data_IF_049212952252
#
_entry.id   IF_049212952252
#
_cell.length_a   1.000
_cell.length_b   1.000
_cell.length_c   1.000
_cell.angle_alpha   90.00
_cell.angle_beta   90.00
_cell.angle_gamma   90.00
#
_symmetry.space_group_name_H-M   'P 1'
#
loop_
_entity.id
_entity.type
_entity.pdbx_description
1 polymer ?
#
# COMPACT_ATOMS: atom_id res chain seq x y z
N UNK A 1 12.09 51.18 49.61
CA UNK A 1 11.39 50.63 51.20
C UNK A 1 10.81 49.52 51.00
N UNK A 2 10.73 48.29 51.82
CA UNK A 2 9.58 47.67 52.14
C UNK A 2 8.23 47.41 51.94
N UNK A 3 7.32 47.00 51.74
CA UNK A 3 7.04 45.50 52.12
C UNK A 3 6.04 44.30 51.51
N UNK A 4 6.40 43.40 51.63
CA UNK A 4 5.26 42.10 51.17
C UNK A 4 4.29 42.29 51.94
N UNK A 5 2.97 41.14 51.59
CA UNK A 5 2.35 40.56 52.34
C UNK A 5 1.94 39.77 51.58
N UNK A 6 2.15 38.53 52.04
CA UNK A 6 1.43 36.76 51.59
C UNK A 6 0.38 36.74 52.22
N UNK A 7 -0.57 35.98 51.13
CA UNK A 7 -1.82 35.17 51.78
C UNK A 7 -1.31 34.02 51.12
N UNK A 8 -1.81 32.96 51.64
CA UNK A 8 -1.46 31.72 52.13
C UNK A 8 -2.88 30.83 51.17
N UNK A 9 -2.86 30.01 50.69
CA UNK A 9 -3.24 28.58 49.79
C UNK A 9 -3.48 28.06 50.66
N UNK A 10 -4.85 27.62 51.32
CA UNK A 10 -5.60 26.31 51.72
C UNK A 10 -6.07 25.31 50.71
N UNK A 11 -5.67 23.93 50.93
CA UNK A 11 -5.91 22.88 50.19
C UNK A 11 -7.75 22.13 50.69
N UNK A 12 -8.17 21.95 49.45
CA UNK A 12 -9.25 20.71 49.27
C UNK A 12 -10.73 20.62 49.67
N UNK A 13 -11.54 20.11 49.37
CA UNK A 13 -11.49 19.06 47.90
C UNK A 13 -12.92 19.05 47.23
N UNK A 14 -12.43 17.92 45.75
CA UNK A 14 -13.43 17.24 45.30
C UNK A 14 -14.91 17.78 44.82
N UNK A 15 -14.99 18.50 43.66
CA UNK A 15 -16.24 17.32 42.80
C UNK A 15 -16.97 17.76 42.38
N UNK A 16 -16.87 17.49 40.47
CA UNK A 16 -18.18 17.66 39.54
C UNK A 16 -17.88 18.92 38.56
N UNK A 17 -17.37 18.92 37.59
CA UNK A 17 -17.55 19.79 36.26
C UNK A 17 -18.09 18.76 35.06
N UNK A 18 -19.29 18.38 35.02
CA UNK A 18 -20.16 18.49 34.02
C UNK A 18 -21.02 18.82 34.15
N UNK A 19 -21.41 20.00 32.99
CA UNK A 19 -22.42 21.07 33.13
C UNK A 19 -22.85 22.46 33.29
N UNK A 20 -21.75 23.23 32.64
CA UNK A 20 -21.29 24.46 32.62
C UNK A 20 -20.03 25.30 31.54
N UNK A 21 -21.38 24.83 30.41
CA UNK A 21 -20.59 25.50 29.49
C UNK A 21 -21.89 25.67 28.02
N UNK A 22 -22.96 26.36 28.29
CA UNK A 22 -24.46 26.08 27.88
C UNK A 22 -25.08 27.77 27.84
N UNK A 23 -24.56 28.26 28.57
CA UNK A 23 -25.23 29.83 28.72
C UNK A 23 -24.61 31.13 28.84
N UNK A 24 -23.47 30.98 28.06
CA UNK A 24 -22.89 31.81 27.94
C UNK A 24 -22.59 32.88 26.56
N UNK A 25 -23.40 32.01 25.42
CA UNK A 25 -23.40 32.39 24.06
C UNK A 25 -24.79 33.17 23.74
N UNK A 26 -25.24 33.16 24.26
CA UNK A 26 -26.76 33.80 23.36
C UNK A 26 -26.58 34.91 23.99
N UNK A 27 -26.20 35.67 24.74
CA UNK A 27 -26.22 37.24 25.35
C UNK A 27 -25.63 38.04 24.75
N UNK A 28 -24.08 37.96 24.05
CA UNK A 28 -22.99 38.98 23.61
C UNK A 28 -23.37 38.92 22.22
N UNK A 29 -24.67 38.70 21.64
CA UNK A 29 -24.43 38.56 19.96
C UNK A 29 -25.42 39.74 19.60
N UNK A 30 -26.48 40.38 20.61
CA UNK A 30 -27.11 41.38 20.36
C UNK A 30 -26.92 42.51 20.59
N UNK A 31 -25.66 42.75 20.60
CA UNK A 31 -25.65 44.51 21.01
C UNK A 31 -24.25 45.65 20.18
N UNK A 32 -24.27 44.73 19.01
CA UNK A 32 -23.05 45.60 18.02
C UNK A 32 -23.88 45.27 16.72
N UNK A 33 -24.69 45.93 15.89
CA UNK A 33 -25.07 46.89 14.74
C UNK A 33 -25.90 47.82 14.85
N UNK A 34 -25.50 48.74 14.82
CA UNK A 34 -26.28 50.21 14.36
C UNK A 34 -25.19 50.72 13.26
N UNK A 35 -26.09 50.79 12.25
CA UNK A 35 -25.32 51.54 11.17
C UNK A 35 -25.35 50.85 9.94
N UNK A 36 -25.54 50.92 8.39
CA UNK A 36 -25.04 49.62 7.47
C UNK A 36 -24.27 50.03 6.18
N UNK A 37 -23.03 49.39 6.27
CA UNK A 37 -22.77 49.48 5.15
C UNK A 37 -22.01 48.01 4.43
N UNK A 38 -22.47 47.65 3.27
CA UNK A 38 -22.28 46.21 2.88
C UNK A 38 -20.74 45.67 2.93
N UNK A 39 -20.51 45.47 3.71
CA UNK A 39 -18.77 44.69 4.08
C UNK A 39 -19.02 42.90 5.11
N UNK A 40 -20.45 42.95 6.08
CA UNK A 40 -20.30 42.46 6.59
C UNK A 40 -21.29 41.24 6.47
N UNK A 41 -21.19 40.90 4.82
CA UNK A 41 -21.79 39.75 4.19
C UNK A 41 -21.25 38.60 4.09
N UNK A 42 -19.80 38.98 3.82
CA UNK A 42 -18.43 37.94 3.04
C UNK A 42 -17.94 37.71 4.52
N UNK A 43 -18.02 38.02 5.56
CA UNK A 43 -16.97 37.53 6.89
C UNK A 43 -17.85 36.37 8.23
N UNK A 44 -19.40 36.17 7.57
CA UNK A 44 -20.07 35.52 7.96
C UNK A 44 -20.33 34.08 7.40
N UNK A 45 -19.38 33.47 6.38
CA UNK A 45 -19.33 32.22 5.92
C UNK A 45 -17.79 31.79 6.24
N UNK A 46 -17.36 31.89 6.87
CA UNK A 46 -16.02 31.31 7.28
C UNK A 46 -15.43 30.44 8.57
N UNK A 47 -16.36 30.47 9.22
CA UNK A 47 -16.43 29.67 10.77
C UNK A 47 -17.78 29.34 11.17
N UNK A 48 -18.20 28.20 10.38
CA UNK A 48 -18.81 26.93 10.43
C UNK A 48 -18.70 25.67 9.65
N UNK A 49 -17.23 25.52 9.83
CA UNK A 49 -16.97 23.96 9.58
C UNK A 49 -17.75 23.44 10.69
N UNK A 50 -18.87 22.75 10.43
CA UNK A 50 -19.56 21.83 11.33
C UNK A 50 -18.32 20.56 11.24
N UNK A 51 -18.09 20.42 12.71
CA UNK A 51 -17.53 19.12 12.99
C UNK A 51 -18.59 18.36 13.17
N UNK A 52 -18.63 17.59 11.97
CA UNK A 52 -19.65 16.49 12.26
C UNK A 52 -18.44 15.24 12.37
N UNK A 53 -19.34 15.32 13.91
CA UNK A 53 -18.92 14.14 14.79
C UNK A 53 -19.76 12.96 14.17
N UNK A 54 -18.76 12.01 13.45
CA UNK A 54 -19.09 10.87 12.20
C UNK A 54 -19.11 10.36 14.06
N UNK A 55 -20.41 9.65 14.14
CA UNK A 55 -20.80 8.68 15.00
C UNK A 55 -19.74 7.47 14.96
N UNK A 56 -18.69 7.05 15.01
CA UNK A 56 -18.16 5.63 14.82
C UNK A 56 -18.58 4.72 15.94
N UNK A 57 -19.31 3.92 15.81
CA UNK A 57 -19.48 2.72 16.80
C UNK A 57 -18.74 2.12 16.59
N UNK A 58 -17.94 1.88 17.55
CA UNK A 58 -16.28 0.79 17.51
C UNK A 58 -17.55 -0.96 17.48
N UNK A 59 -16.92 -1.53 17.00
CA UNK A 59 -17.23 -2.93 17.01
C UNK A 59 -16.62 -3.29 18.71
N UNK A 60 -17.61 -3.64 19.97
CA UNK A 60 -17.61 -3.79 21.20
C UNK A 60 -16.58 -4.80 21.14
N UNK A 61 -15.37 -4.62 22.19
CA UNK A 61 -14.12 -5.76 22.11
C UNK A 61 -14.83 -7.04 23.19
N UNK A 62 -14.49 -8.26 22.90
CA UNK A 62 -14.68 -9.34 23.70
C UNK A 62 -13.12 -8.81 24.89
N UNK A 63 -14.45 -9.70 25.82
CA UNK A 63 -13.13 -9.58 27.09
C UNK A 63 -12.64 -11.18 27.35
N UNK A 64 -10.71 -10.64 27.22
CA UNK A 64 -9.86 -11.06 27.34
C UNK A 64 -10.11 -13.04 28.38
N UNK A 65 -10.98 -12.67 28.85
CA UNK A 65 -11.69 -14.45 29.70
C UNK A 65 -12.32 -14.99 28.58
N UNK A 66 -13.56 -14.42 27.82
CA UNK A 66 -14.18 -14.83 26.81
C UNK A 66 -13.46 -15.36 25.50
N UNK A 67 -12.41 -14.52 25.51
CA UNK A 67 -11.88 -15.01 24.54
C UNK A 67 -10.65 -16.79 24.67
N UNK A 68 -10.57 -17.06 25.93
CA UNK A 68 -9.91 -17.76 26.81
C UNK A 68 -10.99 -19.18 26.49
N UNK A 69 -12.57 -19.02 26.90
CA UNK A 69 -13.46 -20.00 27.16
C UNK A 69 -13.63 -20.48 25.86
N UNK A 70 -13.57 -19.27 24.26
CA UNK A 70 -13.62 -19.81 23.09
C UNK A 70 -12.51 -21.12 23.02
N UNK A 71 -11.28 -20.96 23.00
CA UNK A 71 -10.23 -22.26 23.00
C UNK A 71 -10.37 -23.24 23.68
N UNK A 72 -11.35 -23.30 24.25
CA UNK A 72 -12.01 -24.69 25.01
C UNK A 72 -12.93 -24.90 24.72
N UNK A 73 -13.73 -24.20 24.29
CA UNK A 73 -15.16 -25.10 23.46
C UNK A 73 -15.20 -25.34 22.20
N UNK A 74 -15.74 -26.54 22.08
CA UNK A 74 -15.81 -27.31 20.95
C UNK A 74 -17.01 -26.74 20.31
N UNK A 75 -16.77 -26.41 19.02
CA UNK A 75 -17.62 -25.73 17.74
C UNK A 75 -17.95 -26.82 16.60
N UNK A 76 -18.65 -26.71 15.28
CA UNK A 76 -19.10 -27.37 14.36
C UNK A 76 -17.52 -27.16 13.50
N UNK A 77 -17.21 -27.98 13.25
CA UNK A 77 -16.26 -28.34 12.37
C UNK A 77 -16.47 -27.72 10.84
N UNK A 78 -15.82 -26.71 10.51
CA UNK A 78 -15.64 -26.26 9.29
C UNK A 78 -14.98 -26.19 7.94
N UNK A 79 -14.81 -25.54 7.07
CA UNK A 79 -14.10 -25.63 5.92
C UNK A 79 -12.54 -25.05 5.97
N UNK A 80 -12.60 -24.69 7.49
CA UNK A 80 -11.36 -24.15 8.09
C UNK A 80 -11.21 -25.16 8.91
N UNK A 81 -9.30 -25.18 8.25
CA UNK A 81 -8.36 -26.04 8.31
C UNK A 81 -7.87 -26.43 9.26
N UNK A 82 -7.82 -27.11 10.69
CA UNK A 82 -7.90 -27.69 11.72
C UNK A 82 -8.22 -26.32 12.48
N UNK A 83 -9.07 -26.18 12.33
CA UNK A 83 -10.10 -25.12 12.99
C UNK A 83 -11.88 -25.64 13.17
N UNK A 84 -12.57 -24.25 14.12
CA UNK A 84 -14.24 -24.39 13.88
C UNK A 84 -14.67 -23.04 14.19
N UNK A 85 -16.16 -23.26 14.24
CA UNK A 85 -16.71 -21.98 14.24
C UNK A 85 -17.65 -21.92 15.17
N UNK A 86 -17.38 -20.65 16.04
CA UNK A 86 -18.63 -20.82 16.96
C UNK A 86 -19.34 -19.88 16.50
N UNK A 87 -20.94 -19.89 16.55
CA UNK A 87 -22.07 -18.76 16.24
C UNK A 87 -22.18 -17.85 16.95
N UNK A 88 -21.93 -16.54 18.08
CA UNK A 88 -22.74 -16.23 18.84
C UNK A 88 -23.38 -15.56 19.14
N UNK A 89 -24.65 -16.07 19.14
CA UNK A 89 -26.24 -15.48 18.75
C UNK A 89 -26.09 -14.41 19.50
N UNK A 90 -25.65 -13.89 20.97
CA UNK A 90 -26.09 -13.10 21.69
C UNK A 90 -25.29 -11.55 20.81
N UNK A 91 -24.56 -11.64 20.44
CA UNK A 91 -23.83 -10.51 19.96
C UNK A 91 -23.83 -10.76 18.59
N UNK A 92 -24.67 -11.08 17.52
CA UNK A 92 -24.87 -11.62 16.02
C UNK A 92 -23.23 -11.37 15.34
N UNK A 93 -22.75 -12.69 16.23
CA UNK A 93 -21.08 -12.47 15.63
C UNK A 93 -20.48 -14.18 15.20
N UNK A 94 -19.63 -14.12 14.50
CA UNK A 94 -18.97 -15.42 13.95
C UNK A 94 -18.08 -15.33 14.52
N UNK A 95 -17.24 -16.62 14.80
CA UNK A 95 -15.81 -16.31 15.95
C UNK A 95 -15.25 -17.87 15.14
N UNK A 96 -14.07 -17.53 14.51
CA UNK A 96 -13.54 -18.81 13.53
C UNK A 96 -12.35 -18.40 14.12
N UNK A 97 -12.10 -19.80 14.52
CA UNK A 97 -10.85 -20.30 15.98
C UNK A 97 -9.53 -21.28 14.46
N UNK A 98 -8.70 -21.12 14.55
CA UNK A 98 -7.61 -21.74 13.44
C UNK A 98 -6.43 -22.31 14.60
N UNK A 99 -6.04 -23.64 14.65
CA UNK A 99 -4.99 -24.09 15.55
C UNK A 99 -3.96 -24.56 14.48
N UNK A 100 -2.82 -23.93 15.08
CA UNK A 100 -1.05 -24.87 14.48
C UNK A 100 -0.57 -25.10 15.76
N UNK A 101 -0.14 -26.66 15.61
CA UNK A 101 -0.43 -27.50 14.54
C UNK A 101 -1.78 -28.25 14.11
N UNK A 102 -2.57 -28.39 15.40
CA UNK A 102 -3.73 -28.87 15.60
C UNK A 102 -4.59 -28.63 17.22
N UNK A 103 -5.99 -28.26 17.31
CA UNK A 103 -6.56 -27.99 18.33
C UNK A 103 -5.70 -28.71 19.76
N UNK A 104 -5.67 -30.00 19.75
CA UNK A 104 -5.05 -30.87 20.60
C UNK A 104 -3.97 -30.26 21.16
N UNK A 105 -2.78 -30.01 20.91
CA UNK A 105 -1.24 -29.79 21.25
C UNK A 105 -1.36 -28.02 20.31
N UNK A 106 -1.84 -26.90 20.06
CA UNK A 106 -1.58 -26.25 19.78
C UNK A 106 -0.33 -25.27 19.95
N UNK A 107 0.65 -24.53 19.21
CA UNK A 107 1.24 -23.68 20.23
C UNK A 107 0.98 -22.28 19.50
N UNK A 108 -0.10 -22.09 18.64
CA UNK A 108 -0.31 -20.68 18.32
C UNK A 108 -2.22 -20.58 18.01
N UNK A 109 -2.88 -20.08 18.46
CA UNK A 109 -4.41 -19.98 18.01
C UNK A 109 -4.56 -18.73 17.38
N UNK A 110 -5.31 -18.40 16.25
CA UNK A 110 -5.29 -17.50 15.67
C UNK A 110 -7.32 -17.21 15.51
N UNK A 111 -7.96 -16.80 16.05
CA UNK A 111 -9.40 -15.78 16.55
C UNK A 111 -9.96 -14.91 15.46
N UNK A 112 -10.49 -15.31 14.54
CA UNK A 112 -11.10 -14.15 13.49
C UNK A 112 -12.88 -14.02 13.87
N UNK A 113 -12.92 -12.98 14.39
CA UNK A 113 -13.99 -12.77 14.83
C UNK A 113 -14.97 -11.49 13.54
N UNK A 114 -15.93 -11.77 13.13
CA UNK A 114 -16.92 -11.58 11.73
C UNK A 114 -17.99 -11.04 12.46
N UNK A 115 -19.06 -10.53 11.81
CA UNK A 115 -20.72 -10.07 11.57
C UNK A 115 -20.67 -11.22 10.72
N UNK A 116 -22.44 -11.21 10.68
CA UNK A 116 -23.09 -11.88 9.91
C UNK A 116 -23.19 -12.33 8.75
N UNK A 117 -22.26 -11.32 8.47
CA UNK A 117 -22.22 -10.99 7.05
C UNK A 117 -21.12 -11.00 6.46
N UNK A 118 -19.82 -11.81 7.45
CA UNK A 118 -18.62 -12.05 7.32
C UNK A 118 -17.55 -10.74 7.03
N UNK A 119 -17.72 -9.61 7.52
CA UNK A 119 -17.39 -8.29 7.73
C UNK A 119 -16.73 -8.87 9.04
N UNK A 120 -15.65 -8.21 8.23
CA UNK A 120 -14.03 -8.43 9.69
C UNK A 120 -14.00 -7.30 11.10
N UNK A 121 -13.81 -7.81 11.85
CA UNK A 121 -14.15 -7.29 13.31
C UNK A 121 -12.68 -6.97 13.82
N UNK A 122 -12.42 -8.28 14.68
CA UNK A 122 -11.14 -8.46 15.37
C UNK A 122 -10.25 -10.00 14.55
N UNK A 123 -9.12 -9.80 14.86
CA UNK A 123 -8.01 -10.48 14.97
C UNK A 123 -7.00 -10.99 15.66
N UNK A 124 -7.69 -11.79 16.59
CA UNK A 124 -6.61 -11.95 17.93
C UNK A 124 -5.60 -13.23 17.59
N UNK A 125 -4.40 -13.29 17.67
CA UNK A 125 -3.47 -14.50 17.79
C UNK A 125 -3.08 -14.50 19.34
N UNK A 126 -3.34 -15.56 19.55
CA UNK A 126 -2.60 -16.50 20.91
C UNK A 126 -1.86 -17.21 21.17
N UNK A 127 -0.77 -17.48 22.14
CA UNK A 127 0.10 -18.63 22.44
C UNK A 127 -0.72 -19.60 23.32
N UNK A 128 -0.76 -20.64 23.55
CA UNK A 128 -1.17 -21.79 24.57
C UNK A 128 -0.81 -21.49 25.98
N UNK A 129 -1.27 -21.86 27.13
CA UNK A 129 -2.85 -22.10 26.91
C UNK A 129 -3.83 -20.80 26.61
N UNK A 130 -3.13 -19.67 26.87
CA UNK A 130 -4.02 -18.35 26.41
C UNK A 130 -3.61 -17.04 26.69
N UNK A 131 -2.11 -17.12 25.80
CA UNK A 131 -2.03 -15.85 25.97
C UNK A 131 -2.17 -15.16 24.86
N UNK A 132 -2.46 -13.70 25.03
CA UNK A 132 -2.77 -12.70 24.07
C UNK A 132 -1.29 -12.31 23.42
N UNK A 133 -0.85 -12.67 22.12
CA UNK A 133 0.24 -11.91 21.44
C UNK A 133 -0.05 -10.58 21.02
N UNK A 134 -0.92 -10.72 20.26
CA UNK A 134 -1.48 -9.67 19.21
C UNK A 134 -3.04 -10.03 18.71
N UNK A 135 -3.11 -8.52 18.56
CA UNK A 135 -4.62 -8.24 18.46
C UNK A 135 -5.03 -6.52 17.76
N UNK A 136 -5.87 -7.18 16.42
CA UNK A 136 -5.77 -6.29 15.53
C UNK A 136 -7.90 -6.25 15.71
N UNK A 137 -8.26 -5.14 15.45
CA UNK A 137 -9.67 -4.45 15.21
C UNK A 137 -9.98 -3.81 13.82
N UNK A 138 -10.25 -3.99 13.03
CA UNK A 138 -11.12 -3.55 12.29
C UNK A 138 -11.72 -2.45 12.39
N UNK A 139 -11.42 -0.96 11.57
CA UNK A 139 -12.46 0.24 12.41
C UNK A 139 -13.12 0.97 11.05
N UNK A 140 -14.54 0.80 11.37
CA UNK A 140 -15.34 1.71 9.93
C UNK A 140 -15.87 2.90 10.22
N UNK A 141 -16.26 3.81 9.64
CA UNK A 141 -17.25 5.05 9.58
C UNK A 141 -18.37 4.25 9.25
N UNK A 142 -18.97 5.35 9.53
CA UNK A 142 -20.55 5.48 9.63
C UNK A 142 -21.32 4.86 8.44
N UNK A 143 -20.55 5.22 7.03
CA UNK A 143 -20.97 4.42 6.09
C UNK A 143 -20.50 3.06 5.65
N UNK A 144 -19.78 2.13 6.43
CA UNK A 144 -19.56 0.84 6.94
C UNK A 144 -17.94 0.54 6.06
N UNK A 145 -17.57 2.09 5.39
CA UNK A 145 -16.13 1.55 4.79
C UNK A 145 -15.01 1.38 5.79
N UNK A 146 -13.92 0.28 5.35
CA UNK A 146 -12.48 0.59 6.70
C UNK A 146 -11.90 2.18 5.91
N UNK A 147 -11.67 2.25 7.53
CA UNK A 147 -11.01 3.80 7.67
C UNK A 147 -9.57 3.58 8.17
N UNK A 148 -9.63 2.90 9.29
CA UNK A 148 -8.30 2.34 9.77
C UNK A 148 -7.92 0.64 10.29
N UNK A 149 -6.85 0.36 10.46
CA UNK A 149 -6.80 -0.73 11.15
C UNK A 149 -5.98 -0.42 12.69
N UNK A 150 -6.53 -0.86 13.69
CA UNK A 150 -6.06 -0.72 15.49
C UNK A 150 -5.59 -1.99 15.46
N UNK A 151 -3.85 -1.75 15.79
CA UNK A 151 -3.60 -2.65 17.11
C UNK A 151 -3.68 -2.26 18.17
N UNK A 152 -3.98 -3.79 19.67
CA UNK A 152 -5.26 -3.28 20.51
C UNK A 152 -3.45 -3.96 21.52
N UNK A 153 -3.57 -3.35 22.87
CA UNK A 153 -3.45 -4.41 23.76
C UNK A 153 -4.03 -5.74 24.38
N UNK A 154 -2.87 -6.23 25.51
CA UNK A 154 -3.60 -7.86 25.72
C UNK A 154 -5.03 -7.52 26.30
N UNK A 155 -5.51 -6.16 27.01
CA UNK A 155 -6.71 -5.98 27.23
C UNK A 155 -7.89 -5.99 25.92
N UNK A 156 -7.30 -6.04 24.93
CA UNK A 156 -8.61 -5.82 23.92
C UNK A 156 -9.07 -4.61 23.48
N UNK A 157 -8.86 -3.49 24.32
CA UNK A 157 -9.13 -2.45 24.63
C UNK A 157 -8.60 -1.63 24.19
N UNK A 158 -7.55 -0.98 24.41
CA UNK A 158 -6.43 -0.11 24.60
C UNK A 158 -5.92 -0.40 22.98
N UNK A 159 -6.32 0.91 22.46
CA UNK A 159 -5.42 0.84 20.76
C UNK A 159 -4.50 1.55 21.06
N UNK A 160 -2.78 0.67 20.78
CA UNK A 160 -1.63 0.96 20.81
C UNK A 160 -1.13 1.26 19.56
N UNK A 161 -1.75 1.16 19.10
CA UNK A 161 -1.60 2.13 17.45
C UNK A 161 -2.65 1.67 16.36
N UNK A 162 -2.71 3.02 14.77
CA UNK A 162 -3.71 2.91 14.36
C UNK A 162 -2.95 3.14 12.89
N UNK A 163 -3.58 2.63 11.60
CA UNK A 163 -2.95 2.83 11.23
C UNK A 163 -3.87 2.70 9.80
N UNK A 164 -4.33 4.14 8.81
CA UNK A 164 -4.73 4.50 7.67
C UNK A 164 -4.91 3.31 6.87
N UNK A 165 -6.35 3.38 6.25
CA UNK A 165 -6.24 2.31 4.97
C UNK A 165 -6.24 3.02 3.56
N UNK A 166 -7.05 4.36 3.48
CA UNK A 166 -7.16 5.33 2.86
C UNK A 166 -7.19 6.65 3.21
N UNK A 167 -6.15 7.10 3.62
CA UNK A 167 -6.34 8.56 4.38
C UNK A 167 -6.42 9.59 3.31
N UNK A 168 -6.78 10.83 3.32
CA UNK A 168 -6.34 11.67 2.67
C UNK A 168 -5.29 12.01 2.09
N UNK A 169 -4.53 12.51 1.09
CA UNK A 169 -3.45 12.95 0.47
C UNK A 169 -2.64 14.29 1.08
N UNK A 170 -3.10 14.61 1.97
CA UNK A 170 -2.79 16.12 2.68
C UNK A 170 -1.00 15.92 2.59
N UNK A 171 -1.13 16.31 1.42
CA UNK A 171 0.51 16.19 0.68
C UNK A 171 0.88 17.54 0.93
N UNK A 172 2.29 18.02 0.93
CA UNK A 172 3.05 19.78 1.21
C UNK A 172 3.00 20.21 -0.46
N UNK A 173 2.50 21.47 -0.32
CA UNK A 173 2.12 22.54 -1.73
C UNK A 173 3.83 22.23 -1.97
N UNK A 174 3.86 21.65 -3.34
CA UNK A 174 5.26 22.31 -3.55
C UNK A 174 5.17 22.56 -5.03
N UNK A 175 6.05 23.26 -5.46
CA UNK A 175 6.22 24.19 -7.32
C UNK A 175 5.90 22.86 -8.16
N UNK A 176 5.41 23.15 -9.25
CA UNK A 176 5.10 22.40 -10.50
C UNK A 176 5.93 21.41 -10.90
N UNK A 177 6.16 20.24 -11.37
CA UNK A 177 7.45 19.49 -11.72
C UNK A 177 7.99 20.11 -12.87
N UNK A 178 9.76 19.89 -12.54
CA UNK A 178 10.33 20.51 -13.37
C UNK A 178 10.39 20.20 -14.99
N UNK A 179 9.81 19.09 -15.35
CA UNK A 179 9.33 18.11 -16.69
C UNK A 179 8.18 17.27 -16.04
N UNK A 180 7.45 16.74 -17.32
CA UNK A 180 6.14 16.09 -17.57
C UNK A 180 7.16 14.57 -16.95
N UNK A 181 6.18 13.74 -16.16
CA UNK A 181 6.79 12.29 -15.95
C UNK A 181 6.67 11.42 -16.91
N UNK A 182 7.45 10.38 -17.13
CA UNK A 182 7.39 9.92 -17.93
C UNK A 182 7.39 8.21 -17.44
N UNK A 183 7.44 8.37 -15.80
CA UNK A 183 7.75 6.91 -15.18
C UNK A 183 6.67 6.95 -14.47
N UNK A 184 6.06 5.36 -14.30
CA UNK A 184 4.53 5.51 -13.41
C UNK A 184 4.80 3.80 -12.78
N UNK A 185 4.17 3.35 -11.70
CA UNK A 185 4.57 2.12 -10.96
C UNK A 185 2.66 1.70 -10.93
N UNK A 186 2.57 0.52 -10.95
CA UNK A 186 1.89 -0.34 -11.21
C UNK A 186 1.97 -1.05 -9.99
N UNK A 187 1.26 -1.22 -8.81
CA UNK A 187 1.50 -1.78 -7.56
C UNK A 187 0.23 -2.06 -6.45
N UNK A 188 0.30 -2.09 -5.46
CA UNK A 188 -0.48 -1.83 -4.39
C UNK A 188 -0.69 -0.49 -3.77
N UNK A 189 0.05 0.28 -3.96
CA UNK A 189 -0.24 1.55 -4.14
C UNK A 189 1.06 2.16 -3.30
N UNK A 190 1.27 3.16 -3.30
CA UNK A 190 2.55 3.97 -2.43
C UNK A 190 2.04 4.61 -0.81
N UNK A 191 2.81 4.06 0.23
CA UNK A 191 2.40 5.24 1.40
C UNK A 191 3.03 6.32 1.16
N UNK A 192 2.30 7.55 0.55
CA UNK A 192 2.46 8.89 0.62
C UNK A 192 2.92 9.46 1.80
N UNK A 193 2.32 9.03 2.71
CA UNK A 193 2.57 10.08 4.04
C UNK A 193 3.83 10.08 3.98
N UNK A 194 4.46 9.03 3.70
CA UNK A 194 6.15 9.01 3.85
C UNK A 194 6.72 10.23 3.77
N UNK A 195 7.52 11.40 4.40
CA UNK A 195 8.37 12.42 3.54
C UNK A 195 9.73 12.40 3.13
N UNK A 196 10.22 11.46 3.24
CA UNK A 196 11.15 10.60 2.05
C UNK A 196 10.59 10.14 0.69
N UNK A 197 9.86 9.95 0.66
CA UNK A 197 9.00 9.73 -0.92
C UNK A 197 8.10 10.89 -1.11
N UNK A 198 7.86 11.88 -0.50
CA UNK A 198 7.11 12.78 -1.05
C UNK A 198 7.54 13.57 -2.01
N UNK A 199 9.19 13.73 -2.55
CA UNK A 199 9.40 14.34 -3.71
C UNK A 199 9.98 13.46 -4.75
N UNK A 200 9.38 12.19 -4.73
CA UNK A 200 9.58 11.85 -5.74
C UNK A 200 8.34 11.26 -6.49
N UNK A 201 7.13 11.63 -5.64
CA UNK A 201 5.34 11.19 -6.14
C UNK A 201 5.33 12.91 -7.49
N UNK A 202 4.51 12.14 -8.23
CA UNK A 202 4.06 12.61 -9.40
C UNK A 202 2.64 13.63 -8.89
N UNK A 203 2.80 14.85 -9.56
CA UNK A 203 2.00 15.64 -9.33
C UNK A 203 0.82 16.42 -10.26
N UNK A 204 -0.23 16.39 -10.20
CA UNK A 204 -0.91 17.42 -11.15
C UNK A 204 -0.68 18.91 -10.70
N UNK A 205 -0.96 20.05 -11.30
CA UNK A 205 -1.03 21.36 -11.42
C UNK A 205 -1.55 21.77 -9.87
N UNK A 206 -2.40 21.45 -9.47
CA UNK A 206 -3.20 21.67 -8.49
C UNK A 206 -2.63 21.19 -7.67
N UNK A 207 -0.89 20.42 -7.29
CA UNK A 207 -0.60 19.95 -6.05
C UNK A 207 -1.44 18.36 -5.63
N UNK A 208 -1.92 18.17 -5.83
CA UNK A 208 -2.82 16.84 -5.91
C UNK A 208 -1.73 15.46 -6.66
N UNK A 209 -1.73 14.64 -5.91
CA UNK A 209 -1.31 12.92 -6.49
C UNK A 209 -1.41 13.32 -7.94
N UNK A 210 -0.76 12.79 -8.89
CA UNK A 210 -0.96 11.99 -10.03
C UNK A 210 -0.79 10.92 -10.00
N UNK A 211 -2.03 9.97 -10.70
CA UNK A 211 -2.23 8.69 -10.09
C UNK A 211 -3.31 8.22 -10.09
N UNK A 212 -4.07 7.04 -9.93
CA UNK A 212 -5.54 6.55 -9.35
C UNK A 212 -5.52 5.64 -8.73
N UNK A 213 -6.10 5.31 -7.99
CA UNK A 213 -6.64 3.88 -6.81
C UNK A 213 -7.45 3.29 -7.91
N UNK A 214 -7.50 2.44 -8.59
CA UNK A 214 -8.57 1.52 -9.56
C UNK A 214 -8.97 0.81 -8.69
N UNK A 215 -8.74 0.25 -7.24
CA UNK A 215 -9.28 -0.40 -6.28
C UNK A 215 -10.86 0.48 -5.40
N UNK A 216 -10.18 1.50 -4.77
CA UNK A 216 -11.05 2.40 -4.73
C UNK A 216 -11.66 3.32 -5.34
N UNK A 217 -10.88 3.47 -6.30
CA UNK A 217 -11.66 4.63 -7.36
C UNK A 217 -12.08 5.87 -6.68
N UNK A 218 -10.51 6.43 -6.89
CA UNK A 218 -10.14 7.67 -6.22
C UNK A 218 -8.84 7.86 -6.13
N UNK A 219 -8.66 9.25 -6.38
CA UNK A 219 -6.79 9.72 -6.77
C UNK A 219 -6.23 9.27 -5.61
N UNK A 220 -6.10 8.39 -4.77
CA UNK A 220 -5.29 7.86 -3.56
C UNK A 220 -5.02 6.79 -3.53
N UNK A 221 -3.51 6.18 -4.28
CA UNK A 221 -3.35 4.87 -4.93
C UNK A 221 -2.50 4.42 -3.44
N UNK A 222 -3.02 4.67 -2.22
CA UNK A 222 -2.00 4.32 -0.86
C UNK A 222 -1.97 2.48 -1.01
N UNK A 223 -0.59 1.97 -0.31
CA UNK A 223 0.07 1.02 -0.81
C UNK A 223 -1.15 -0.01 0.10
N UNK A 224 -2.07 -0.78 -0.33
CA UNK A 224 -2.83 -1.46 0.51
C UNK A 224 -3.33 -2.66 -0.30
N UNK A 225 -2.91 -4.06 0.12
CA UNK A 225 -3.72 -5.11 -0.78
C UNK A 225 -4.70 -6.26 0.56
N UNK A 226 -5.70 -5.94 0.56
CA UNK A 226 -6.54 -6.69 1.75
C UNK A 226 -6.74 -8.00 1.65
N UNK A 227 -6.19 -8.50 -0.03
CA UNK A 227 -6.86 -9.94 -0.12
C UNK A 227 -6.10 -10.99 0.31
N UNK A 228 -5.02 -11.13 0.90
CA UNK A 228 -4.22 -12.16 1.67
C UNK A 228 -5.10 -11.74 3.58
N UNK A 229 -5.48 -10.85 3.65
CA UNK A 229 -5.66 -10.52 5.38
C UNK A 229 -5.82 -9.27 5.20
N UNK A 230 -7.23 -8.76 5.61
CA UNK A 230 -8.41 -7.85 5.98
C UNK A 230 -7.31 -6.63 6.98
N UNK A 231 -6.74 -7.79 8.33
CA UNK A 231 -5.51 -6.87 9.07
C UNK A 231 -4.98 -6.89 9.29
N UNK A 232 -3.64 -7.78 8.16
CA UNK A 232 -2.58 -7.71 7.74
C UNK A 232 -2.20 -7.36 6.09
N UNK A 233 -2.74 -6.14 5.78
CA UNK A 233 -2.87 -6.35 4.33
C UNK A 233 -0.93 -6.28 3.81
N UNK A 234 -1.12 -6.91 2.54
CA UNK A 234 0.08 -6.91 1.84
C UNK A 234 0.42 -5.36 1.48
N UNK A 235 1.96 -5.09 1.57
CA UNK A 235 1.82 -3.14 1.53
C UNK A 235 3.46 -3.63 0.88
N UNK A 236 3.22 -3.70 -0.99
CA UNK A 236 4.26 -4.37 -1.74
C UNK A 236 4.92 -2.66 -2.16
N UNK A 237 4.06 -2.05 -2.26
CA UNK A 237 4.25 -1.12 -3.72
C UNK A 237 5.06 0.41 -2.74
N UNK A 238 5.15 0.62 -1.52
CA UNK A 238 5.78 0.78 -1.47
C UNK A 238 7.38 1.13 -1.10
N UNK A 239 7.88 -0.21 -1.00
CA UNK A 239 9.58 -0.57 -0.92
C UNK A 239 9.35 -0.94 -2.68
N UNK A 240 9.03 -1.15 -3.53
CA UNK A 240 9.16 -0.94 -4.85
C UNK A 240 9.23 0.29 -5.12
N UNK A 241 8.73 1.71 -5.06
CA UNK A 241 8.59 2.66 -4.96
C UNK A 241 9.57 3.81 -4.44
N UNK A 242 10.24 2.99 -3.41
CA UNK A 242 11.52 3.36 -2.57
C UNK A 242 12.86 2.79 -3.67
N UNK A 243 12.62 1.85 -4.05
CA UNK A 243 13.98 1.36 -5.38
C UNK A 243 13.65 2.34 -6.48
N UNK A 244 12.82 2.34 -7.07
CA UNK A 244 12.41 3.76 -8.14
C UNK A 244 12.97 5.17 -7.79
N UNK A 245 12.50 5.60 -6.65
CA UNK A 245 12.69 6.97 -5.95
C UNK A 245 14.39 7.17 -5.97
N UNK A 246 15.08 5.61 -5.45
CA UNK A 246 16.37 5.70 -5.15
C UNK A 246 17.33 5.82 -6.71
N UNK A 247 16.94 5.00 -7.30
CA UNK A 247 17.82 5.04 -8.19
C UNK A 247 17.17 5.71 -9.83
N UNK A 248 15.98 6.69 -9.83
CA UNK A 248 15.91 7.64 -10.46
C UNK A 248 15.10 8.89 -9.60
N UNK A 249 16.37 9.49 -8.86
CA UNK A 249 15.88 10.49 -7.92
C UNK A 249 15.31 11.94 -8.30
N UNK A 250 15.46 12.18 -9.69
CA UNK A 250 15.05 13.23 -10.18
C UNK A 250 13.70 13.29 -11.61
N UNK A 251 13.25 12.09 -11.17
CA UNK A 251 12.19 11.49 -11.92
C UNK A 251 10.91 11.53 -11.38
N UNK A 252 10.14 12.49 -11.03
CA UNK A 252 8.33 12.41 -10.92
C UNK A 252 7.60 11.30 -11.26
N UNK A 253 7.61 10.11 -10.24
CA UNK A 253 6.49 8.72 -10.10
C UNK A 253 5.36 8.69 -10.33
N UNK A 254 4.59 8.27 -11.46
CA UNK A 254 2.83 7.90 -10.97
C UNK A 254 2.47 6.91 -10.57
N UNK A 255 1.62 7.18 -9.78
CA UNK A 255 1.33 5.44 -8.75
C UNK A 255 -0.18 5.36 -9.43
N UNK A 256 -0.41 4.25 -9.42
CA UNK A 256 -1.60 3.46 -9.75
C UNK A 256 -1.51 2.11 -8.76
N UNK A 257 -2.49 1.77 -8.18
CA UNK A 257 -3.28 1.03 -7.38
C UNK A 257 -4.32 -0.32 -8.28
N UNK A 258 -3.33 -0.94 -8.55
CA UNK A 258 -3.79 -1.95 -9.58
C UNK A 258 -5.60 -2.63 -9.32
N UNK A 259 -6.25 -2.97 -10.41
CA UNK A 259 -7.51 -3.21 -9.73
C UNK A 259 -7.92 -4.54 -9.92
N UNK A 260 -6.77 -5.63 -8.23
CA UNK A 260 -6.74 -6.57 -7.86
C UNK A 260 -8.00 -7.61 -8.48
N UNK A 261 -9.33 -6.75 -7.74
CA UNK A 261 -10.79 -7.67 -8.12
C UNK A 261 -11.34 -7.44 -9.31
N UNK A 262 -10.84 -6.62 -10.13
CA UNK A 262 -11.40 -6.28 -11.48
C UNK A 262 -9.98 -6.21 -12.84
N UNK A 263 -9.92 -7.25 -12.82
CA UNK A 263 -8.78 -7.09 -13.51
C UNK A 263 -8.41 -6.62 -14.86
N UNK A 264 -9.96 -7.23 -15.60
CA UNK A 264 -10.17 -6.31 -16.65
C UNK A 264 -9.73 -4.72 -16.86
N UNK A 265 -10.23 -3.93 -15.66
CA UNK A 265 -9.96 -2.44 -15.71
C UNK A 265 -8.42 -2.20 -15.71
N UNK A 266 -7.33 -3.03 -16.01
CA UNK A 266 -6.17 -2.39 -16.57
C UNK A 266 -6.06 -2.19 -17.44
N UNK A 267 -6.98 -2.43 -18.72
CA UNK A 267 -6.72 -1.68 -20.03
C UNK A 267 -7.15 0.12 -19.57
N UNK A 268 -7.90 0.20 -18.76
CA UNK A 268 -8.22 1.61 -18.06
C UNK A 268 -6.67 2.29 -17.67
N UNK A 269 -6.35 1.62 -16.63
CA UNK A 269 -4.83 1.85 -16.30
C UNK A 269 -3.83 2.26 -17.23
N UNK A 270 -3.66 1.11 -18.25
CA UNK A 270 -2.84 1.50 -19.51
C UNK A 270 -3.23 2.33 -20.24
N UNK A 271 -4.24 3.00 -20.28
CA UNK A 271 -4.88 3.98 -21.17
C UNK A 271 -4.43 4.98 -20.59
N UNK A 272 -5.13 5.66 -19.28
CA UNK A 272 -4.43 6.48 -18.79
C UNK A 272 -3.30 7.00 -18.01
N UNK A 273 -2.35 6.29 -17.83
CA UNK A 273 -1.08 5.96 -18.23
C UNK A 273 -0.26 6.96 -19.34
N UNK A 274 -0.71 6.03 -20.66
CA UNK A 274 -0.50 6.96 -21.76
C UNK A 274 -1.02 7.81 -22.23
N UNK A 275 -2.31 8.16 -22.01
CA UNK A 275 -2.58 10.14 -21.50
C UNK A 275 -1.71 11.01 -21.30
N UNK A 276 -1.29 10.08 -20.22
CA UNK A 276 -0.45 11.25 -18.78
C UNK A 276 0.78 11.36 -19.54
N UNK A 277 1.17 10.74 -20.80
CA UNK A 277 2.75 10.88 -21.73
C UNK A 277 3.55 9.59 -20.82
N UNK A 278 3.51 8.78 -20.23
CA UNK A 278 3.91 8.22 -19.36
C UNK A 278 4.90 7.41 -20.90
N UNK A 279 5.79 6.99 -20.09
CA UNK A 279 6.91 5.82 -21.25
C UNK A 279 7.19 4.84 -20.94
N UNK A 280 7.51 4.45 -19.37
CA UNK A 280 8.21 3.49 -19.13
C UNK A 280 7.18 3.06 -17.89
N UNK A 281 6.56 1.98 -17.57
CA UNK A 281 5.55 1.41 -16.44
C UNK A 281 6.33 0.22 -15.59
N UNK A 282 6.65 0.54 -14.29
CA UNK A 282 7.32 -0.94 -13.88
C UNK A 282 5.61 -1.73 -12.97
N UNK A 283 5.49 -2.82 -13.24
CA UNK A 283 4.89 -4.05 -12.78
C UNK A 283 5.70 -5.07 -12.12
N UNK A 284 5.71 -4.82 -10.72
CA UNK A 284 6.16 -5.86 -9.81
C UNK A 284 5.41 -6.96 -9.35
N UNK A 285 4.54 -7.69 -10.30
CA UNK A 285 3.22 -8.47 -9.69
C UNK A 285 3.06 -9.41 -11.12
N UNK A 286 2.54 -10.55 -10.95
CA UNK A 286 2.13 -11.50 -11.40
C UNK A 286 0.73 -12.14 -11.45
N UNK A 287 0.69 -13.42 -12.19
CA UNK A 287 -0.58 -14.40 -11.13
C UNK A 287 -0.11 -15.72 -12.34
N UNK A 288 -0.40 -16.63 -12.47
CA UNK A 288 -0.66 -18.22 -13.05
C UNK A 288 -1.66 -18.33 -14.16
N UNK A 289 -2.53 -17.15 -13.64
CA UNK A 289 -4.07 -17.28 -15.07
C UNK A 289 -3.79 -16.26 -15.96
N UNK A 290 -3.82 -16.54 -16.89
CA UNK A 290 -3.76 -15.60 -18.34
C UNK A 290 -5.22 -14.60 -18.53
N UNK A 291 -5.75 -15.25 -18.35
CA UNK A 291 -7.33 -14.52 -17.86
C UNK A 291 -7.38 -13.02 -17.67
N UNK A 292 -6.64 -13.26 -15.91
CA UNK A 292 -6.31 -11.72 -15.41
C UNK A 292 -5.76 -10.80 -15.98
N UNK A 293 -4.92 -10.91 -17.35
CA UNK A 293 -4.32 -10.34 -18.23
C UNK A 293 -4.50 -9.86 -19.66
N UNK A 294 -5.99 -10.81 -20.14
CA UNK A 294 -6.16 -10.81 -20.88
C UNK A 294 -6.48 -8.86 -21.39
N UNK A 295 -7.20 -8.21 -20.64
CA UNK A 295 -7.34 -6.81 -21.28
C UNK A 295 -6.04 -6.04 -20.80
N UNK A 296 -4.94 -6.30 -19.85
CA UNK A 296 -3.87 -5.85 -20.15
C UNK A 296 -3.42 -5.89 -21.10
N UNK A 297 -3.25 -7.39 -21.71
CA UNK A 297 -2.48 -7.67 -23.31
C UNK A 297 -2.77 -6.54 -24.29
N UNK A 298 -4.00 -6.86 -24.34
CA UNK A 298 -4.88 -5.51 -25.39
C UNK A 298 -4.54 -4.41 -25.25
N UNK A 299 -4.53 -4.02 -24.10
CA UNK A 299 -4.48 -2.30 -23.96
C UNK A 299 -2.36 -2.48 -24.28
N UNK A 300 -2.12 -3.13 -23.72
CA UNK A 300 -0.55 -3.07 -23.75
C UNK A 300 0.16 -2.94 -25.30
N UNK A 301 -0.70 -3.82 -25.89
CA UNK A 301 -0.54 -3.98 -27.73
C UNK A 301 -0.81 -2.92 -28.31
N UNK A 302 -2.03 -2.45 -27.78
CA UNK A 302 -2.71 -1.03 -28.29
C UNK A 302 -1.65 0.24 -28.49
N UNK A 303 -0.79 -0.04 -26.75
CA UNK A 303 0.01 1.46 -27.12
C UNK A 303 1.23 1.08 -27.12
N UNK A 304 2.03 0.85 -28.38
CA UNK A 304 3.29 0.24 -28.26
C UNK A 304 4.55 1.71 -27.74
N UNK A 305 3.77 2.60 -27.40
CA UNK A 305 4.97 3.65 -27.07
C UNK A 305 5.52 3.41 -25.65
N UNK A 306 4.35 3.22 -25.08
CA UNK A 306 4.90 2.26 -23.26
C UNK A 306 5.56 1.29 -23.24
N UNK A 307 6.72 1.21 -22.85
CA UNK A 307 7.45 -0.13 -22.39
C UNK A 307 7.11 -0.84 -20.50
N UNK A 308 7.03 -2.12 -20.88
CA UNK A 308 6.27 -2.21 -19.46
C UNK A 308 7.36 -3.04 -18.91
N UNK A 309 7.79 -2.73 -17.81
CA UNK A 309 9.13 -3.83 -17.36
C UNK A 309 8.75 -4.12 -16.26
N UNK A 310 8.76 -5.53 -15.95
CA UNK A 310 7.95 -6.79 -15.52
C UNK A 310 8.85 -7.39 -14.79
N UNK A 311 8.69 -7.87 -13.76
CA UNK A 311 9.02 -8.90 -12.89
C UNK A 311 8.86 -10.59 -13.04
N UNK A 312 9.83 -11.56 -13.44
CA UNK A 312 9.56 -12.95 -13.54
C UNK A 312 9.05 -13.29 -12.63
N UNK A 313 8.63 -12.98 -11.70
CA UNK A 313 7.98 -14.04 -10.32
C UNK A 313 9.31 -14.54 -9.47
N UNK A 314 9.22 -15.28 -8.36
CA UNK A 314 9.69 -16.10 -7.39
C UNK A 314 9.35 -17.39 -6.84
N UNK A 315 9.25 -18.08 -7.39
CA UNK A 315 8.84 -19.27 -7.75
C UNK A 315 9.50 -20.76 -8.08
N UNK A 316 10.60 -19.99 -8.69
CA UNK A 316 11.89 -20.84 -8.87
C UNK A 316 11.74 -22.03 -9.97
N UNK A 317 10.77 -20.98 -10.98
CA UNK A 317 10.25 -22.33 -12.59
C UNK A 317 10.90 -21.75 -13.51
N UNK A 318 10.98 -22.48 -14.25
CA UNK A 318 10.96 -21.80 -15.65
C UNK A 318 9.44 -21.36 -16.60
N UNK A 319 9.40 -20.47 -16.90
CA UNK A 319 8.27 -19.72 -17.42
C UNK A 319 7.75 -20.05 -18.39
N UNK A 320 9.27 -20.72 -19.33
CA UNK A 320 8.86 -20.90 -21.08
C UNK A 320 8.10 -22.49 -20.69
N UNK A 321 7.77 -23.05 -19.65
CA UNK A 321 7.29 -24.43 -19.31
C UNK A 321 6.06 -24.22 -18.48
N UNK A 322 6.17 -23.28 -17.60
CA UNK A 322 5.06 -23.02 -16.44
C UNK A 322 5.10 -21.60 -16.30
N UNK A 323 4.09 -20.92 -17.32
CA UNK A 323 3.97 -19.45 -17.50
C UNK A 323 3.43 -19.14 -16.42
N UNK A 324 4.11 -17.12 -15.91
CA UNK A 324 3.13 -17.04 -15.13
C UNK A 324 3.28 -15.39 -16.19
N UNK A 325 1.97 -14.76 -15.90
CA UNK A 325 1.57 -13.28 -16.66
C UNK A 325 1.45 -12.24 -15.47
N UNK A 326 1.76 -11.06 -16.29
CA UNK A 326 2.05 -10.85 -17.78
C UNK A 326 3.39 -11.28 -18.39
N UNK A 327 4.45 -11.46 -17.49
CA UNK A 327 5.98 -11.89 -17.62
C UNK A 327 6.17 -12.96 -18.80
N UNK A 328 4.50 -13.87 -19.43
CA UNK A 328 4.90 -14.84 -20.16
C UNK A 328 4.03 -14.54 -21.98
N UNK A 329 4.15 -13.04 -21.37
CA UNK A 329 3.04 -12.62 -22.94
C UNK A 329 4.15 -12.36 -24.22
N UNK A 330 3.85 -12.58 -25.02
CA UNK A 330 4.42 -12.15 -26.35
C UNK A 330 4.11 -10.69 -26.84
N UNK A 331 4.69 -9.85 -26.65
CA UNK A 331 4.81 -8.44 -26.69
C UNK A 331 6.18 -7.59 -26.78
N UNK A 332 5.95 -7.28 -28.27
CA UNK A 332 7.19 -6.34 -28.60
C UNK A 332 7.64 -4.75 -27.39
N UNK A 333 6.44 -4.29 -26.23
CA UNK A 333 7.12 -3.64 -25.47
C UNK A 333 6.56 -4.10 -24.21
N UNK A 334 6.98 -5.26 -23.92
CA UNK A 334 7.34 -5.78 -22.41
C UNK A 334 8.78 -6.29 -22.43
N UNK A 335 9.44 -6.30 -21.28
CA UNK A 335 10.36 -5.92 -20.50
C UNK A 335 10.52 -7.13 -19.28
N UNK A 336 10.70 -8.30 -18.92
CA UNK A 336 10.81 -9.22 -18.20
C UNK A 336 12.46 -9.17 -17.66
N UNK A 337 12.06 -8.85 -15.88
CA UNK A 337 13.23 -8.72 -15.19
C UNK A 337 13.11 -10.11 -14.29
N UNK A 338 14.58 -10.73 -14.10
CA UNK A 338 14.66 -11.74 -13.45
C UNK A 338 15.38 -11.30 -12.44
N UNK A 339 15.81 -11.83 -10.87
CA UNK A 339 16.70 -11.28 -9.69
C UNK A 339 18.01 -12.40 -10.24
N UNK A 340 18.95 -11.53 -10.01
CA UNK A 340 20.43 -12.36 -9.58
C UNK A 340 21.34 -11.96 -8.20
N UNK A 341 22.48 -12.55 -7.66
CA UNK A 341 23.34 -12.21 -6.66
C UNK A 341 24.01 -11.32 -7.56
N UNK A 342 24.85 -10.64 -7.08
CA UNK A 342 25.78 -9.74 -7.39
C UNK A 342 27.27 -10.06 -8.31
N UNK A 343 27.13 -11.05 -8.78
CA UNK A 343 27.52 -11.97 -9.85
C UNK A 343 27.16 -12.38 -10.50
N UNK A 344 25.83 -12.25 -11.11
CA UNK A 344 25.02 -12.93 -11.88
C UNK A 344 24.46 -14.49 -12.16
N UNK A 345 24.45 -14.85 -10.80
CA UNK A 345 23.66 -15.98 -10.19
C UNK A 345 22.61 -15.92 -10.19
N UNK A 346 21.50 -16.54 -10.93
CA UNK A 346 19.98 -16.67 -10.58
C UNK A 346 19.52 -16.17 -8.82
N UNK A 347 19.04 -15.57 -8.22
CA UNK A 347 18.51 -14.99 -7.01
C UNK A 347 17.74 -16.61 -6.68
N UNK A 348 17.27 -16.55 -4.89
CA UNK A 348 16.54 -18.11 -4.20
C UNK A 348 15.26 -17.39 -5.22
N UNK A 349 14.67 -18.48 -5.56
CA UNK A 349 13.14 -18.53 -6.32
C UNK A 349 12.82 -17.68 -7.03
N UNK A 350 14.13 -17.22 -7.97
CA UNK A 350 13.79 -16.12 -8.82
C UNK A 350 13.26 -17.14 -10.13
N UNK A 351 12.32 -17.04 -10.72
CA UNK A 351 11.59 -17.50 -12.24
C UNK A 351 12.60 -17.08 -13.48
N UNK A 352 13.28 -18.21 -14.23
CA UNK A 352 13.75 -18.24 -15.41
C UNK A 352 13.14 -18.61 -16.44
N UNK A 353 13.43 -18.03 -17.70
CA UNK A 353 12.93 -18.52 -19.10
C UNK A 353 13.65 -17.99 -20.28
N UNK A 354 14.57 -18.66 -20.96
CA UNK A 354 15.18 -18.07 -21.76
C UNK A 354 14.61 -17.48 -23.20
N UNK A 355 13.14 -17.79 -23.48
CA UNK A 355 12.54 -16.95 -24.15
C UNK A 355 11.43 -16.12 -23.30
N UNK A 356 11.16 -15.81 -22.54
CA UNK A 356 10.25 -15.05 -21.70
C UNK A 356 10.74 -14.18 -20.79
N UNK A 357 12.23 -14.71 -20.30
CA UNK A 357 13.15 -13.71 -18.94
C UNK A 357 14.02 -12.98 -19.82
N UNK A 358 13.91 -11.59 -20.46
CA UNK A 358 15.08 -11.32 -20.78
C UNK A 358 16.28 -10.87 -20.50
N UNK A 359 16.56 -10.25 -19.16
CA UNK A 359 17.53 -10.10 -17.99
C UNK A 359 17.13 -10.76 -16.86
N UNK A 360 18.82 -10.77 -16.56
CA UNK A 360 19.00 -11.05 -14.36
C UNK A 360 19.84 -9.42 -14.45
N UNK A 361 19.44 -8.93 -13.54
CA UNK A 361 19.59 -7.50 -12.91
C UNK A 361 20.11 -8.23 -10.49
N UNK A 362 21.22 -7.81 -10.15
CA UNK A 362 21.17 -8.09 -8.95
C UNK A 362 20.36 -7.28 -7.77
N UNK A 363 19.58 -7.71 -7.26
CA UNK A 363 18.37 -7.62 -6.69
C UNK A 363 18.20 -8.51 -5.09
N UNK A 364 19.16 -9.53 -4.88
CA UNK A 364 19.24 -9.87 -3.83
C UNK A 364 20.19 -9.52 -2.26
N UNK A 365 19.77 -8.24 -1.69
CA UNK A 365 19.96 -7.28 -0.58
C UNK A 365 19.47 -5.58 -1.40
N UNK A 366 18.57 -5.22 -2.09
CA UNK A 366 18.44 -4.16 -2.34
C UNK A 366 17.94 -3.11 -1.03
N UNK A 367 18.28 -2.15 -0.90
CA UNK A 367 17.34 -1.26 0.25
C UNK A 367 15.96 -1.08 -0.08
N UNK A 368 15.16 -0.41 0.94
CA UNK A 368 14.23 -0.53 0.53
C UNK A 368 13.37 0.27 1.80
N UNK A 369 12.54 1.30 1.76
CA UNK A 369 11.71 1.68 2.45
C UNK A 369 10.79 0.90 2.41
N UNK A 370 10.11 0.37 3.65
CA UNK A 370 8.87 -0.22 3.81
C UNK A 370 7.70 0.68 4.44
N UNK A 371 6.54 0.04 4.45
CA UNK A 371 5.71 1.01 4.45
C UNK A 371 4.99 1.89 5.75
N UNK A 372 6.27 1.63 6.78
CA UNK A 372 6.27 2.30 8.09
C UNK A 372 7.21 3.37 8.06
N UNK A 373 8.16 3.65 6.86
CA UNK A 373 9.41 4.77 6.72
C UNK A 373 10.28 4.05 7.17
N UNK A 374 10.56 2.25 7.27
CA UNK A 374 11.75 1.64 7.79
C UNK A 374 12.45 1.21 7.36
N UNK A 375 13.82 1.86 6.82
CA UNK A 375 14.82 1.18 5.97
C UNK A 375 15.16 -0.30 6.36
N UNK A 376 14.85 -0.95 5.12
CA UNK A 376 15.62 -2.77 5.36
C UNK A 376 16.22 -3.13 4.26
N UNK A 377 16.50 -4.08 3.59
CA UNK A 377 16.88 -5.12 3.10
C UNK A 377 15.66 -5.93 2.43
N UNK A 378 15.77 -6.16 1.13
CA UNK A 378 14.89 -7.24 0.65
C UNK A 378 15.32 -8.14 -0.73
N UNK A 379 14.75 -8.82 -0.59
CA UNK A 379 15.52 -9.46 -2.39
C UNK A 379 14.00 -10.43 -3.14
N UNK A 380 14.67 -10.24 -4.21
CA UNK A 380 13.69 -11.16 -5.51
C UNK A 380 13.25 -10.37 -6.99
N UNK A 381 12.33 -10.51 -7.43
CA UNK A 381 12.82 -10.20 -8.89
C UNK A 381 11.70 -8.49 -8.81
N UNK A 382 10.67 -8.67 -8.08
CA UNK A 382 9.72 -7.69 -7.71
C UNK A 382 10.68 -6.09 -7.57
N UNK A 383 12.17 -6.62 -7.32
CA UNK A 383 13.21 -5.24 -6.81
C UNK A 383 13.95 -5.65 -8.20
N UNK A 384 14.14 -6.39 -8.67
CA UNK A 384 15.13 -6.26 -10.22
C UNK A 384 14.07 -5.31 -11.03
N UNK A 385 12.90 -5.35 -11.41
CA UNK A 385 11.96 -4.48 -11.88
C UNK A 385 12.42 -3.44 -12.22
N UNK A 386 11.78 -2.77 -11.14
CA UNK A 386 11.99 -1.24 -10.58
C UNK A 386 13.61 -0.83 -10.96
N UNK A 387 14.44 -1.41 -10.95
CA UNK A 387 16.27 -1.24 -11.06
C UNK A 387 16.19 -0.68 -12.56
N UNK A 388 15.74 -1.80 -12.90
CA UNK A 388 15.44 -1.82 -14.88
C UNK A 388 14.79 -0.71 -15.56
N UNK A 389 13.77 -0.69 -14.81
CA UNK A 389 12.67 0.70 -15.00
C UNK A 389 13.58 2.70 -14.78
N UNK A 390 14.16 2.19 -13.32
CA UNK A 390 14.81 3.86 -13.38
C UNK A 390 15.89 3.47 -14.04
N UNK A 391 16.68 2.90 -14.66
CA UNK A 391 17.60 2.91 -16.01
C UNK A 391 16.85 3.01 -17.10
N UNK A 392 16.10 2.73 -17.38
CA UNK A 392 15.41 3.17 -18.48
C UNK A 392 15.18 4.63 -18.61
N UNK A 393 14.40 5.00 -17.40
CA UNK A 393 14.16 6.43 -17.35
C UNK A 393 15.24 7.16 -17.32
N UNK A 394 16.13 6.72 -16.60
CA UNK A 394 17.41 7.83 -17.29
C UNK A 394 17.62 7.59 -18.40
N UNK A 395 18.00 6.97 -18.84
CA UNK A 395 18.44 6.59 -20.15
C UNK A 395 17.21 7.78 -21.52
N UNK A 396 16.20 7.72 -21.42
CA UNK A 396 14.73 8.23 -22.06
C UNK A 396 15.03 9.38 -21.28
N UNK A 397 15.00 10.64 -20.47
CA UNK A 397 15.55 11.46 -20.11
C UNK A 397 16.97 12.22 -21.00
N UNK A 398 17.95 11.23 -21.08
CA UNK A 398 19.26 11.89 -21.94
C UNK A 398 19.40 11.67 -23.41
N UNK A 399 18.15 11.03 -23.98
CA UNK A 399 17.66 10.26 -25.35
C UNK A 399 16.15 10.75 -25.19
N UNK A 400 15.41 11.73 -25.25
CA UNK A 400 14.09 12.37 -25.34
C UNK A 400 13.72 11.83 -26.54
N UNK A 401 14.68 11.83 -27.39
CA UNK A 401 13.47 11.21 -29.09
C UNK A 401 13.60 9.39 -29.04
N UNK A 402 14.07 9.24 -28.26
CA UNK A 402 14.13 7.67 -28.15
C UNK A 402 12.55 7.22 -28.06
N UNK A 403 11.92 5.89 -28.77
CA UNK A 403 11.28 5.06 -29.08
C UNK A 403 11.35 4.01 -28.18
N UNK A 404 10.28 3.17 -28.21
CA UNK A 404 10.70 2.24 -27.15
C UNK A 404 11.25 1.31 -27.48
N UNK A 405 11.46 0.78 -28.59
CA UNK A 405 12.46 0.08 -29.30
C UNK A 405 14.01 0.29 -29.14
N UNK A 406 14.39 1.28 -29.37
CA UNK A 406 15.54 1.83 -29.22
C UNK A 406 15.67 1.62 -27.32
N UNK A 407 15.14 2.07 -26.42
CA UNK A 407 15.12 1.95 -25.28
C UNK A 407 15.34 0.08 -24.54
N UNK A 408 14.80 -0.85 -25.25
CA UNK A 408 14.81 -1.99 -25.43
C UNK A 408 16.08 -2.57 -25.69
N UNK A 409 16.42 -2.24 -27.01
CA UNK A 409 17.86 -2.39 -27.49
C UNK A 409 19.08 -2.10 -26.56
N UNK A 410 18.84 -0.91 -26.27
CA UNK A 410 19.61 -0.20 -25.30
C UNK A 410 19.98 -1.12 -24.06
N UNK A 411 18.75 -1.47 -23.00
CA UNK A 411 18.89 -2.30 -21.92
C UNK A 411 19.20 -3.77 -22.40
N UNK A 412 19.01 -4.03 -23.71
CA UNK A 412 19.69 -5.65 -24.13
C UNK A 412 21.31 -5.25 -24.27
N UNK A 413 21.47 -3.90 -25.11
CA UNK A 413 23.00 -3.75 -25.10
C UNK A 413 24.10 -3.75 -24.08
N UNK A 414 23.25 -3.17 -22.55
CA UNK A 414 24.01 -3.48 -21.67
C UNK A 414 24.29 -5.00 -20.91
N UNK A 415 23.34 -5.55 -21.50
CA UNK A 415 23.80 -6.85 -20.73
C UNK A 415 25.11 -8.19 -21.25
N UNK A 416 25.50 -8.94 -20.29
CA UNK A 416 26.51 -9.51 -20.33
C UNK A 416 26.12 -10.93 -20.75
N UNK A 417 26.45 -11.86 -21.99
CA UNK A 417 25.91 -13.50 -21.79
C UNK A 417 26.79 -14.27 -20.64
N UNK A 418 25.85 -15.07 -19.87
CA UNK A 418 26.50 -15.87 -19.16
C UNK A 418 26.79 -17.33 -19.70
N UNK A 419 27.78 -17.93 -19.66
CA UNK A 419 28.24 -19.18 -20.16
C UNK A 419 27.22 -20.71 -20.44
N UNK A 420 26.00 -20.32 -19.53
CA UNK A 420 24.95 -21.36 -19.75
C UNK A 420 23.66 -20.07 -19.43
N UNK A 421 22.77 -20.01 -20.34
CA UNK A 421 22.05 -19.00 -20.86
C UNK A 421 20.56 -19.92 -20.04
N UNK A 422 20.26 -18.54 -19.25
CA UNK A 422 19.22 -18.71 -18.38
C UNK A 422 18.13 -17.70 -18.49
N UNK A 423 18.23 -16.63 -19.43
CA UNK A 423 17.55 -15.88 -19.63
C UNK A 423 17.60 -15.64 -21.45
N UNK A 424 16.98 -14.61 -21.83
CA UNK A 424 17.43 -13.97 -23.50
C UNK A 424 18.71 -13.44 -23.61
N UNK A 425 18.93 -12.28 -22.81
CA UNK A 425 20.02 -11.91 -22.83
C UNK A 425 21.30 -11.54 -22.43
N UNK A 426 21.13 -12.98 -21.07
CA UNK A 426 22.41 -12.60 -19.83
C UNK A 426 21.72 -12.03 -18.45
N UNK A 427 22.88 -11.07 -17.96
CA UNK A 427 22.34 -10.14 -16.71
C UNK A 427 22.92 -8.83 -17.10
N UNK A 428 22.67 -7.41 -16.67
CA UNK A 428 23.27 -6.58 -16.16
C UNK A 428 23.73 -6.36 -14.71
N UNK A 429 25.38 -6.44 -14.79
CA UNK A 429 26.04 -6.11 -13.62
C UNK A 429 25.79 -5.02 -12.43
N UNK A 430 25.61 -3.52 -13.26
CA UNK A 430 25.15 -2.51 -12.23
C UNK A 430 24.29 -1.97 -13.23
N UNK A 431 22.84 -1.91 -12.74
CA UNK A 431 21.77 -0.88 -13.20
C UNK A 431 21.81 0.25 -12.87
N UNK A 432 22.70 0.95 -11.84
CA UNK A 432 22.92 2.59 -11.13
C UNK A 432 23.69 3.39 -12.23
N UNK A 433 24.55 2.75 -13.16
CA UNK A 433 25.59 3.57 -14.04
C UNK A 433 24.66 3.61 -15.32
N UNK A 434 24.86 5.11 -15.47
CA UNK A 434 24.31 5.57 -16.94
C UNK A 434 25.23 5.14 -17.90
N UNK A 435 26.54 4.21 -17.58
CA UNK A 435 27.37 3.90 -19.37
C UNK A 435 26.63 3.83 -20.33
N UNK A 436 26.99 4.44 -21.84
CA UNK A 436 26.23 4.60 -22.93
C UNK A 436 25.20 5.41 -23.20
N UNK A 437 24.97 5.97 -22.44
CA UNK A 437 23.89 6.89 -22.89
C UNK A 437 24.57 8.68 -21.87
#
# INVERSE_FOLDING_TARGET
>A
MKGRALVRLRQLPEMVYAKVGQLLTTKAIQMLCLNPKPACLIMMLSVLVQAAVVNTSLAAAPEPEQVCNWLTTDGPKTDIPGGYQIDDQKNATQIRLSFRPQQQNWSVATIDIRDRHDKPLFMIRLRAPCQILQARRAHYNADGELISLHSLASDLKTITSEEPVNPPATLPLKPAQKHSPILALSDTGVNYLLPELQPHIARTEDGGILGYDFWDKDNRPFDIDPRRSPYYPLRHGTTVFSVLAAEAPDEPIVIYRFPALEMCRYQELVEQAAQAGIRIMNLSMGSRSYEDWTCFEQAARSNSALLFIISAGNDGQDIDKEPIYPAALDLENLFVVSSSDAFGRPGPGANLGRRHVDILVPAEQVEVIDHRGVRTQTGGTSYAAPRVAALAARYLRANPDADTQQIISFLQGRAIATSAPVTAYGWIPDPTDDFGF
#
